data_IF_333296431067
#
_entry.id   IF_333296431067
#
_cell.length_a   1.000
_cell.length_b   1.000
_cell.length_c   1.000
_cell.angle_alpha   90.00
_cell.angle_beta   90.00
_cell.angle_gamma   90.00
#
_symmetry.space_group_name_H-M   'P 1'
#
loop_
_entity.id
_entity.type
_entity.pdbx_description
1 polymer ?
#
# COMPACT_ATOMS: atom_id res chain seq x y z
N UNK A 1 66.41 7.17 -41.70
CA UNK A 1 66.19 5.89 -42.76
C UNK A 1 64.48 5.87 -42.95
N UNK A 2 63.96 6.72 -44.24
CA UNK A 2 63.96 5.91 -45.21
C UNK A 2 62.74 5.13 -45.64
N UNK A 3 61.83 5.29 -46.58
CA UNK A 3 61.54 6.31 -47.15
C UNK A 3 60.15 6.28 -47.77
N UNK A 4 59.16 7.24 -48.03
CA UNK A 4 58.63 7.59 -48.68
C UNK A 4 57.47 6.47 -49.93
N UNK A 5 56.19 6.76 -50.22
CA UNK A 5 55.50 7.22 -51.32
C UNK A 5 53.94 7.30 -50.90
N UNK A 6 53.70 8.57 -51.32
CA UNK A 6 52.71 8.83 -51.87
C UNK A 6 51.89 8.99 -52.85
N UNK A 7 50.97 8.78 -53.82
CA UNK A 7 50.28 9.28 -54.43
C UNK A 7 48.60 9.51 -54.11
N UNK A 8 48.59 10.30 -55.21
CA UNK A 8 47.21 11.82 -54.36
C UNK A 8 46.46 11.15 -56.03
N UNK A 9 44.90 12.04 -55.86
CA UNK A 9 44.49 11.97 -57.27
C UNK A 9 43.21 10.71 -57.39
N UNK A 10 42.09 11.21 -58.08
CA UNK A 10 41.35 12.60 -57.94
C UNK A 10 39.72 12.61 -57.46
N UNK A 11 38.94 13.79 -57.13
CA UNK A 11 37.74 13.82 -56.74
C UNK A 11 37.18 14.33 -58.38
N UNK A 12 36.14 15.49 -58.84
CA UNK A 12 34.61 14.72 -58.12
C UNK A 12 33.76 14.31 -59.37
N UNK A 13 32.75 13.52 -59.40
CA UNK A 13 31.67 13.67 -59.98
C UNK A 13 30.11 13.24 -59.69
N UNK A 14 29.28 14.70 -60.26
CA UNK A 14 27.46 14.22 -59.32
C UNK A 14 26.58 13.93 -60.85
N UNK A 15 26.28 13.44 -60.52
CA UNK A 15 23.97 12.95 -60.25
C UNK A 15 23.80 11.77 -60.50
N UNK A 16 22.57 11.80 -59.67
CA UNK A 16 21.69 10.34 -59.14
C UNK A 16 20.94 9.70 -60.47
N UNK A 17 21.10 8.35 -60.11
CA UNK A 17 19.96 7.85 -60.72
C UNK A 17 19.51 6.30 -60.22
N UNK A 18 18.23 6.48 -60.09
CA UNK A 18 17.56 5.83 -59.00
C UNK A 18 17.83 4.32 -59.62
N UNK A 19 17.75 3.11 -58.64
CA UNK A 19 17.43 1.26 -59.29
C UNK A 19 16.53 1.20 -57.85
N UNK A 20 15.16 1.44 -57.81
CA UNK A 20 14.17 0.36 -57.27
C UNK A 20 14.32 -0.88 -57.37
N UNK A 21 14.28 -1.48 -56.35
CA UNK A 21 14.23 -2.89 -56.48
C UNK A 21 14.30 -3.56 -55.08
N UNK A 22 12.86 -4.30 -54.43
CA UNK A 22 11.42 -4.48 -54.69
C UNK A 22 11.24 -5.46 -54.93
N UNK A 23 11.25 -6.20 -53.72
CA UNK A 23 10.37 -7.19 -53.45
C UNK A 23 9.90 -7.60 -51.43
N UNK A 24 8.87 -7.03 -51.60
CA UNK A 24 7.90 -7.02 -50.14
C UNK A 24 6.97 -8.18 -50.60
N UNK A 25 6.63 -8.59 -49.60
CA UNK A 25 4.52 -9.28 -48.78
C UNK A 25 4.72 -9.48 -47.15
N UNK A 26 4.86 -9.30 -46.43
CA UNK A 26 3.38 -8.78 -45.87
C UNK A 26 3.23 -9.18 -44.58
N UNK A 27 2.82 -9.13 -43.88
CA UNK A 27 2.44 -9.29 -42.41
C UNK A 27 1.94 -8.78 -41.07
N UNK A 28 0.98 -7.33 -41.19
CA UNK A 28 1.02 -7.03 -40.42
C UNK A 28 1.31 -5.91 -39.09
N UNK A 29 2.11 -5.58 -39.18
CA UNK A 29 2.49 -4.55 -38.22
C UNK A 29 1.51 -3.16 -38.21
N UNK A 30 0.87 -3.49 -37.76
CA UNK A 30 0.24 -1.70 -36.78
C UNK A 30 0.88 -0.90 -36.40
N UNK A 31 1.51 -0.09 -37.14
CA UNK A 31 2.38 0.79 -36.93
C UNK A 31 2.03 2.13 -36.02
N UNK A 32 1.95 1.84 -34.90
CA UNK A 32 1.06 2.51 -33.42
C UNK A 32 2.02 3.70 -33.84
N UNK A 33 1.26 5.03 -34.65
CA UNK A 33 2.12 6.53 -34.38
C UNK A 33 2.76 6.56 -33.10
N UNK A 34 4.00 6.34 -32.97
CA UNK A 34 4.67 7.50 -31.60
C UNK A 34 4.12 8.71 -32.19
N UNK A 35 3.48 9.31 -31.47
CA UNK A 35 3.17 10.61 -30.79
C UNK A 35 3.92 10.45 -29.68
N UNK A 36 5.13 11.18 -30.12
CA UNK A 36 5.57 12.10 -28.87
C UNK A 36 4.84 12.98 -28.10
N UNK A 37 4.03 12.48 -27.48
CA UNK A 37 2.79 13.38 -26.87
C UNK A 37 4.08 14.30 -25.90
N UNK A 38 4.71 15.50 -26.46
CA UNK A 38 4.81 16.78 -25.73
C UNK A 38 4.06 16.69 -24.55
N UNK A 39 3.87 15.83 -23.67
CA UNK A 39 3.07 16.04 -22.44
C UNK A 39 2.45 17.57 -22.03
N UNK A 40 1.35 18.18 -22.70
CA UNK A 40 0.88 19.06 -22.56
C UNK A 40 0.23 18.91 -21.38
N UNK A 41 0.44 18.78 -20.16
CA UNK A 41 0.17 18.18 -18.80
C UNK A 41 -1.65 18.31 -19.01
N UNK A 42 -2.05 17.10 -19.04
CA UNK A 42 -3.70 17.18 -19.43
C UNK A 42 -4.64 17.33 -18.21
N UNK A 43 -3.93 17.34 -17.22
CA UNK A 43 -4.52 17.59 -15.74
C UNK A 43 -3.78 18.78 -15.48
N UNK A 44 -3.31 20.23 -16.01
CA UNK A 44 -3.40 21.16 -15.33
C UNK A 44 -4.23 21.72 -15.21
N UNK A 45 -5.27 21.97 -16.30
CA UNK A 45 -6.03 23.07 -15.60
C UNK A 45 -7.39 22.95 -15.86
N UNK A 46 -7.35 21.09 -16.42
CA UNK A 46 -8.84 20.22 -16.40
C UNK A 46 -9.07 20.05 -14.48
N UNK A 47 -10.78 20.16 -13.75
CA UNK A 47 -10.71 19.65 -13.09
C UNK A 47 -10.69 17.66 -12.61
N UNK A 48 -9.78 17.56 -11.81
CA UNK A 48 -9.80 15.67 -11.68
C UNK A 48 -10.82 15.45 -10.74
N UNK A 49 -11.37 13.98 -11.66
CA UNK A 49 -12.12 13.77 -11.25
C UNK A 49 -11.99 12.65 -9.78
N UNK A 50 -12.79 12.42 -8.72
CA UNK A 50 -12.11 11.56 -8.24
C UNK A 50 -13.21 10.03 -8.16
N UNK A 51 -12.89 8.82 -7.68
CA UNK A 51 -13.81 7.95 -7.57
C UNK A 51 -13.35 7.17 -6.37
N UNK A 52 -14.71 7.15 -5.23
CA UNK A 52 -14.26 6.71 -4.07
C UNK A 52 -14.63 5.07 -3.95
N UNK A 53 -13.53 3.97 -3.78
CA UNK A 53 -14.23 2.46 -3.80
C UNK A 53 -14.14 2.02 -2.14
N UNK A 54 -14.97 1.91 -1.76
CA UNK A 54 -14.98 1.22 -0.11
C UNK A 54 -15.33 2.84 0.69
N UNK A 55 -16.64 3.26 1.10
CA UNK A 55 -17.66 4.18 2.18
C UNK A 55 -16.94 4.21 3.72
N UNK A 56 -16.38 3.38 3.73
CA UNK A 56 -16.25 3.58 5.16
C UNK A 56 -15.42 4.79 5.75
N UNK A 57 -15.37 4.85 7.47
CA UNK A 57 -14.79 5.82 8.03
C UNK A 57 -13.55 6.22 7.45
N UNK A 58 -12.47 5.43 7.09
CA UNK A 58 -11.24 5.92 6.63
C UNK A 58 -11.45 6.35 4.71
N UNK A 59 -12.52 5.80 4.27
CA UNK A 59 -12.46 6.39 2.89
C UNK A 59 -13.18 7.68 3.04
N UNK A 60 -14.13 7.76 3.87
CA UNK A 60 -14.76 9.52 4.04
C UNK A 60 -13.61 10.00 4.24
N UNK A 61 -12.65 10.06 4.94
CA UNK A 61 -11.50 10.79 5.25
C UNK A 61 -10.68 11.05 4.21
N UNK A 62 -10.21 9.77 3.77
CA UNK A 62 -9.25 9.94 2.41
C UNK A 62 -9.90 10.21 1.14
N UNK A 63 -11.82 10.63 1.21
CA UNK A 63 -11.85 11.34 0.13
C UNK A 63 -12.14 12.72 0.35
N UNK A 64 -11.87 13.35 1.62
CA UNK A 64 -11.68 14.90 2.41
C UNK A 64 -10.32 15.07 2.32
N UNK A 65 -9.50 14.32 2.47
CA UNK A 65 -8.17 14.93 1.93
C UNK A 65 -7.72 14.63 0.40
N UNK A 66 -8.30 14.13 -0.51
CA UNK A 66 -8.12 14.19 -1.74
C UNK A 66 -8.91 15.53 -2.24
N UNK A 67 -9.85 15.83 -1.84
CA UNK A 67 -10.59 17.24 -2.13
C UNK A 67 -10.05 18.42 -1.13
N UNK A 68 -9.24 18.23 -0.40
CA UNK A 68 -8.48 19.50 0.50
C UNK A 68 -7.12 19.72 -0.38
N UNK A 69 -6.43 18.61 -1.11
CA UNK A 69 -5.77 18.60 -1.45
C UNK A 69 -5.02 19.38 -2.90
N UNK A 70 -6.52 19.64 -3.83
CA UNK A 70 -6.06 20.62 -4.71
C UNK A 70 -7.30 21.23 -4.79
N UNK A 71 -7.43 22.37 -4.94
CA UNK A 71 -8.11 23.47 -5.60
C UNK A 71 -9.41 22.87 -6.96
N UNK A 72 -8.54 22.11 -8.06
CA UNK A 72 -9.20 21.75 -8.80
C UNK A 72 -9.66 20.36 -8.87
N UNK A 73 -10.50 19.49 -7.61
CA UNK A 73 -10.45 18.23 -7.86
C UNK A 73 -12.12 18.29 -7.44
N UNK A 74 -12.55 17.28 -7.81
CA UNK A 74 -13.95 16.98 -7.58
C UNK A 74 -14.34 15.33 -7.26
N UNK A 75 -15.02 15.28 -6.28
CA UNK A 75 -15.66 13.67 -6.30
C UNK A 75 -16.75 13.51 -7.52
N UNK A 76 -16.66 12.68 -8.44
CA UNK A 76 -17.02 12.20 -9.22
C UNK A 76 -18.38 11.04 -8.96
N UNK A 77 -17.19 10.21 -8.47
CA UNK A 77 -18.36 8.76 -8.52
C UNK A 77 -17.79 8.07 -7.04
N UNK A 78 -18.64 7.00 -5.86
CA UNK A 78 -18.51 5.94 -5.13
C UNK A 78 -19.38 5.11 -5.59
N UNK A 79 -18.18 3.79 -4.55
CA UNK A 79 -18.45 2.50 -4.79
C UNK A 79 -18.72 2.13 -3.52
N UNK A 80 -19.52 1.24 -3.17
CA UNK A 80 -19.41 0.38 -2.13
C UNK A 80 -20.26 -1.03 -2.41
N UNK A 81 -20.43 -2.22 -1.29
CA UNK A 81 -21.42 -3.06 -1.55
C UNK A 81 -22.68 -2.41 -0.59
N UNK A 82 -22.03 -1.66 0.45
CA UNK A 82 -23.25 -1.59 1.39
C UNK A 82 -23.68 -0.04 1.33
N UNK A 83 -25.16 -0.21 0.60
CA UNK A 83 -25.81 1.34 0.50
C UNK A 83 -25.72 2.03 1.73
N UNK A 84 -25.98 1.46 2.92
CA UNK A 84 -25.89 2.69 3.96
C UNK A 84 -24.62 3.41 4.05
N UNK A 85 -23.53 2.57 4.27
CA UNK A 85 -21.83 3.09 4.03
C UNK A 85 -22.00 4.37 3.20
N UNK A 86 -22.41 3.93 1.72
CA UNK A 86 -22.38 4.84 0.97
C UNK A 86 -23.00 6.37 0.84
N UNK A 87 -24.27 6.28 1.44
CA UNK A 87 -25.07 7.50 1.54
C UNK A 87 -24.70 7.79 2.96
N UNK A 88 -24.18 7.34 4.18
CA UNK A 88 -23.49 8.18 5.02
C UNK A 88 -22.34 8.87 4.25
N UNK A 89 -21.71 8.50 4.15
CA UNK A 89 -20.03 8.72 3.47
C UNK A 89 -20.25 10.17 2.51
N UNK A 90 -21.64 9.83 1.81
CA UNK A 90 -21.82 10.69 0.84
C UNK A 90 -22.67 12.17 1.57
N UNK A 91 -23.04 11.65 2.27
CA UNK A 91 -24.17 12.74 3.37
C UNK A 91 -23.30 13.62 4.12
N UNK A 92 -22.17 12.81 4.74
CA UNK A 92 -21.41 13.59 5.63
C UNK A 92 -19.50 14.74 4.38
N UNK A 93 -19.95 13.96 3.27
CA UNK A 93 -18.68 15.02 1.79
C UNK A 93 -19.33 16.26 1.96
N UNK A 94 -20.71 15.71 1.45
CA UNK A 94 -21.83 17.06 1.11
C UNK A 94 -21.66 18.29 2.05
N UNK A 95 -21.60 17.68 3.28
CA UNK A 95 -21.63 18.84 4.15
C UNK A 95 -20.19 19.38 4.85
N UNK A 96 -19.29 18.59 4.08
CA UNK A 96 -17.98 19.44 4.37
C UNK A 96 -17.06 20.66 2.94
N UNK A 97 -17.58 19.33 2.01
CA UNK A 97 -17.16 19.99 0.80
C UNK A 97 -18.26 20.48 -0.47
N UNK A 98 -19.42 20.50 -0.04
CA UNK A 98 -20.05 21.03 -0.86
C UNK A 98 -20.49 20.83 -2.17
N UNK A 99 -20.03 21.75 -3.11
CA UNK A 99 -20.01 21.89 -4.42
C UNK A 99 -18.75 21.09 -5.34
N UNK A 100 -17.68 20.52 -4.35
CA UNK A 100 -16.71 19.81 -5.05
C UNK A 100 -17.46 18.49 -5.11
N UNK A 101 -18.84 17.98 -4.13
CA UNK A 101 -19.12 16.75 -4.28
C UNK A 101 -20.07 17.16 -5.94
N UNK A 102 -19.78 16.16 -6.71
CA UNK A 102 -20.46 15.96 -8.39
C UNK A 102 -20.62 14.58 -8.60
N UNK A 103 -21.10 13.56 -7.38
CA UNK A 103 -21.77 12.72 -7.56
C UNK A 103 -23.23 12.52 -7.59
N UNK A 104 -23.64 12.65 -9.04
CA UNK A 104 -25.03 11.98 -9.36
C UNK A 104 -25.41 10.62 -8.92
N UNK A 105 -26.58 10.39 -8.76
CA UNK A 105 -27.46 9.06 -8.55
C UNK A 105 -26.63 7.87 -9.52
N UNK A 106 -26.74 8.06 -10.46
CA UNK A 106 -26.15 7.21 -11.37
C UNK A 106 -24.54 7.12 -11.39
N UNK A 107 -23.84 7.78 -10.09
CA UNK A 107 -22.67 7.49 -10.23
C UNK A 107 -22.41 7.25 -9.03
N UNK A 108 -23.73 7.13 -8.31
CA UNK A 108 -23.44 5.98 -6.85
C UNK A 108 -23.75 4.36 -6.85
N UNK A 109 -22.69 3.94 -6.67
CA UNK A 109 -22.73 1.99 -7.15
C UNK A 109 -22.41 1.42 -6.22
N UNK A 110 -23.84 0.50 -6.28
CA UNK A 110 -23.55 -0.72 -5.43
C UNK A 110 -23.46 -1.75 -5.79
N UNK A 111 -22.55 -2.56 -5.46
CA UNK A 111 -22.37 -4.15 -5.59
C UNK A 111 -20.97 -4.80 -5.22
N UNK A 112 -20.57 -5.65 -5.39
CA UNK A 112 -19.29 -6.26 -5.56
C UNK A 112 -18.45 -5.78 -6.63
N UNK A 113 -19.01 -5.39 -7.95
CA UNK A 113 -18.62 -5.12 -9.01
C UNK A 113 -18.42 -3.76 -8.45
N UNK A 114 -18.71 -2.88 -8.15
CA UNK A 114 -18.97 -1.46 -7.86
C UNK A 114 -17.76 -0.81 -8.06
N UNK A 115 -16.54 -1.28 -7.65
CA UNK A 115 -15.45 -0.92 -7.98
C UNK A 115 -14.92 -0.76 -9.28
N UNK A 116 -15.32 -1.94 -10.31
CA UNK A 116 -14.76 -2.03 -12.09
C UNK A 116 -15.68 -0.79 -12.12
N UNK A 117 -16.80 -0.33 -11.55
CA UNK A 117 -18.19 0.87 -12.34
C UNK A 117 -17.38 2.13 -12.05
N UNK A 118 -17.16 2.12 -10.57
CA UNK A 118 -16.46 3.58 -10.08
C UNK A 118 -15.03 3.42 -11.27
N UNK A 119 -14.60 2.51 -11.75
CA UNK A 119 -12.85 3.16 -12.37
C UNK A 119 -13.48 3.70 -13.86
N UNK A 120 -14.61 2.51 -14.39
CA UNK A 120 -15.24 2.87 -15.75
C UNK A 120 -16.21 4.38 -15.70
N UNK A 121 -16.24 4.87 -14.31
CA UNK A 121 -17.10 5.85 -14.75
C UNK A 121 -16.68 7.39 -14.83
N UNK A 122 -15.46 7.34 -15.89
CA UNK A 122 -14.83 8.70 -16.41
C UNK A 122 -13.93 9.23 -15.33
N UNK A 123 -13.38 8.76 -13.90
CA UNK A 123 -12.84 9.10 -13.03
C UNK A 123 -10.93 9.33 -13.43
N UNK A 124 -10.34 10.18 -13.23
CA UNK A 124 -8.84 10.56 -13.34
C UNK A 124 -7.89 9.92 -12.05
N UNK A 125 -8.67 10.02 -10.70
CA UNK A 125 -8.03 9.12 -9.48
C UNK A 125 -8.82 7.94 -8.96
N UNK A 126 -8.55 6.84 -8.47
CA UNK A 126 -9.42 6.00 -7.41
C UNK A 126 -8.73 6.22 -6.46
N UNK A 127 -9.71 6.49 -5.05
CA UNK A 127 -9.36 6.03 -3.72
C UNK A 127 -9.85 4.81 -3.20
N UNK A 128 -8.69 3.95 -2.99
CA UNK A 128 -9.32 2.23 -2.56
C UNK A 128 -8.77 2.28 -1.13
N UNK A 129 -9.92 2.39 -0.75
CA UNK A 129 -10.34 2.42 0.90
C UNK A 129 -11.06 0.85 1.44
N UNK A 130 -11.46 -0.37 0.59
CA UNK A 130 -12.22 -1.21 0.68
C UNK A 130 -11.11 -2.54 1.59
N UNK A 131 -11.67 -3.01 2.21
CA UNK A 131 -10.94 -4.72 3.40
C UNK A 131 -9.36 -5.03 2.74
N UNK A 132 -8.76 -4.89 3.31
CA UNK A 132 -7.26 -5.29 2.59
C UNK A 132 -7.03 -6.75 1.19
N UNK A 133 -8.52 -7.83 1.48
CA UNK A 133 -8.22 -8.53 0.96
C UNK A 133 -8.31 -8.52 -0.74
N UNK A 134 -9.46 -7.63 -0.90
CA UNK A 134 -9.76 -6.85 -1.90
C UNK A 134 -9.11 -5.95 -2.74
N UNK A 135 -7.91 -5.56 -1.55
CA UNK A 135 -7.48 -4.16 -2.61
C UNK A 135 -6.44 -4.50 -3.60
N UNK A 136 -5.44 -5.74 -4.01
CA UNK A 136 -4.69 -6.24 -5.11
C UNK A 136 -5.45 -6.29 -6.18
N UNK A 137 -6.41 -6.58 -6.28
CA UNK A 137 -7.19 -6.53 -7.56
C UNK A 137 -8.15 -5.78 -7.83
N UNK A 138 -8.90 -4.87 -7.17
CA UNK A 138 -9.44 -3.43 -7.18
C UNK A 138 -7.59 -2.23 -7.84
N UNK A 139 -6.42 -2.44 -6.97
CA UNK A 139 -5.45 -1.81 -7.76
C UNK A 139 -5.03 -2.08 -9.33
N UNK A 140 -4.99 -3.78 -9.43
CA UNK A 140 -4.73 -3.85 -10.67
C UNK A 140 -5.88 -3.63 -11.97
N UNK A 141 -6.88 -3.64 -11.16
CA UNK A 141 -8.30 -3.07 -12.53
C UNK A 141 -7.82 -1.26 -12.60
N UNK A 142 -7.84 -0.47 -11.73
CA UNK A 142 -7.50 0.70 -11.76
C UNK A 142 -6.33 1.20 -12.25
N UNK A 143 -4.92 0.43 -12.11
CA UNK A 143 -4.04 0.24 -13.19
C UNK A 143 -4.39 0.02 -14.43
N UNK A 144 -4.82 -1.29 -14.86
CA UNK A 144 -5.41 -1.41 -16.25
C UNK A 144 -6.26 -0.51 -16.79
N UNK A 145 -6.90 0.00 -16.36
CA UNK A 145 -7.95 1.11 -16.76
C UNK A 145 -6.51 2.47 -16.83
N UNK A 146 -5.60 2.87 -16.55
CA UNK A 146 -5.08 3.98 -16.30
C UNK A 146 -5.43 4.79 -15.71
N UNK A 147 -5.66 4.43 -14.40
CA UNK A 147 -6.24 5.43 -13.08
C UNK A 147 -4.79 5.81 -12.62
N UNK A 148 -4.94 6.93 -12.24
CA UNK A 148 -4.37 7.23 -10.79
C UNK A 148 -4.32 7.17 -9.62
N UNK A 149 -3.85 6.39 -8.51
CA UNK A 149 -4.10 5.83 -7.13
C UNK A 149 -3.58 5.92 -5.72
N UNK A 150 -4.84 6.46 -5.10
CA UNK A 150 -4.25 6.03 -3.59
C UNK A 150 -5.10 4.70 -3.50
N UNK A 151 -4.15 3.82 -2.43
CA UNK A 151 -4.09 2.82 -1.68
C UNK A 151 -4.06 2.85 -0.23
N UNK A 152 -5.31 2.13 0.20
CA UNK A 152 -5.22 2.12 1.46
C UNK A 152 -3.93 0.92 1.89
N UNK A 153 -3.46 1.01 3.57
CA UNK A 153 -2.30 -0.12 3.47
C UNK A 153 -3.51 -1.14 4.61
N UNK A 154 -3.13 -2.17 4.92
CA UNK A 154 -2.22 -2.71 3.78
C UNK A 154 -2.70 -3.23 2.69
N UNK A 155 -1.81 -3.62 1.62
CA UNK A 155 -2.17 -3.87 0.10
C UNK A 155 -2.75 -4.75 -0.18
N UNK A 156 -2.45 -6.01 0.71
CA UNK A 156 -2.81 -7.80 0.55
C UNK A 156 -3.06 -8.11 1.99
N UNK A 157 -3.42 -10.01 1.79
CA UNK A 157 -3.31 -10.08 2.64
C UNK A 157 -2.97 -11.71 3.36
N UNK A 158 -2.41 -11.84 1.76
CA UNK A 158 -1.19 -13.02 1.24
C UNK A 158 -0.10 -12.48 0.51
N UNK A 159 0.81 -13.76 -0.04
CA UNK A 159 1.44 -13.10 -0.49
C UNK A 159 1.43 -13.52 -2.17
N UNK A 160 0.88 -14.29 -2.25
CA UNK A 160 -0.23 -14.06 -3.94
C UNK A 160 -0.87 -12.74 -4.10
N UNK A 161 -1.20 -12.16 -2.94
CA UNK A 161 -2.12 -10.66 -2.98
C UNK A 161 -0.72 -9.46 -3.40
N UNK A 162 0.17 -9.68 -2.63
CA UNK A 162 1.37 -8.99 -2.64
C UNK A 162 1.73 -9.21 -4.24
N UNK A 163 2.42 -10.26 -4.80
CA UNK A 163 2.84 -10.83 -6.26
C UNK A 163 2.01 -9.63 -6.95
N UNK A 164 0.74 -9.45 -7.10
CA UNK A 164 -0.08 -8.86 -7.71
C UNK A 164 -0.11 -7.57 -8.00
N UNK A 165 -0.25 -6.70 -6.76
CA UNK A 165 0.19 -5.54 -5.99
C UNK A 165 2.01 -4.80 -6.43
N UNK A 166 3.03 -6.03 -6.69
CA UNK A 166 4.31 -5.74 -7.22
C UNK A 166 3.82 -5.70 -8.78
N UNK A 167 3.16 -6.16 -9.28
CA UNK A 167 3.21 -6.24 -10.77
C UNK A 167 2.25 -4.97 -11.46
N UNK A 168 1.09 -4.79 -10.48
CA UNK A 168 0.16 -3.30 -10.91
C UNK A 168 0.80 -2.22 -10.74
N UNK A 169 2.07 -2.25 -9.53
CA UNK A 169 2.77 -0.94 -9.15
C UNK A 169 3.89 -1.17 -10.80
N UNK A 170 4.62 -2.25 -10.76
CA UNK A 170 5.22 -1.91 -12.25
C UNK A 170 4.55 -1.61 -13.56
N UNK A 171 3.17 -1.61 -13.43
CA UNK A 171 2.08 -1.52 -14.80
C UNK A 171 2.31 0.22 -14.43
N UNK A 172 2.08 0.33 -13.25
CA UNK A 172 1.99 1.74 -12.64
C UNK A 172 3.17 3.02 -13.34
N UNK A 173 4.36 2.24 -13.54
CA UNK A 173 5.10 3.09 -13.66
C UNK A 173 5.62 3.20 -15.04
N UNK A 174 5.19 1.63 -15.80
CA UNK A 174 5.31 1.93 -17.48
C UNK A 174 4.15 3.00 -17.66
N UNK A 175 3.22 3.24 -17.28
CA UNK A 175 1.60 4.09 -17.73
C UNK A 175 2.24 5.41 -17.39
N UNK A 176 3.03 5.77 -16.86
CA UNK A 176 3.36 6.38 -15.72
C UNK A 176 1.82 7.49 -14.93
N UNK A 177 1.74 6.60 -13.95
CA UNK A 177 0.75 6.78 -13.12
C UNK A 177 1.41 6.76 -11.71
N UNK A 178 0.75 7.76 -11.19
CA UNK A 178 0.78 8.40 -9.67
C UNK A 178 0.25 7.09 -8.84
N UNK A 179 1.21 6.84 -8.00
CA UNK A 179 0.35 5.35 -7.27
C UNK A 179 1.18 5.61 -5.84
N UNK A 180 0.28 6.14 -4.65
CA UNK A 180 0.47 6.40 -3.13
C UNK A 180 0.25 5.33 -2.15
N UNK A 181 0.52 5.51 -1.84
CA UNK A 181 0.36 4.32 -0.52
C UNK A 181 -0.22 5.14 0.87
N UNK A 182 -1.41 4.67 1.47
CA UNK A 182 -1.78 4.73 3.04
C UNK A 182 -0.84 4.23 4.07
N UNK A 183 0.42 3.92 4.00
CA UNK A 183 1.73 4.65 4.91
C UNK A 183 1.75 5.56 4.79
N UNK A 184 0.92 6.01 5.93
CA UNK A 184 0.73 8.19 6.48
C UNK A 184 2.54 8.17 7.11
N UNK A 185 2.97 7.05 8.24
CA UNK A 185 3.98 8.00 8.81
C UNK A 185 4.98 8.28 7.71
N UNK A 186 5.15 7.80 6.29
CA UNK A 186 6.20 8.12 5.54
C UNK A 186 5.64 9.53 5.03
N UNK A 187 4.84 9.89 5.14
CA UNK A 187 4.53 11.37 4.74
C UNK A 187 4.69 12.06 6.38
N UNK A 188 4.84 11.87 7.20
CA UNK A 188 5.29 12.76 8.50
C UNK A 188 6.26 12.82 8.43
N UNK A 189 6.69 14.44 8.63
CA UNK A 189 8.17 15.02 8.34
C UNK A 189 8.93 14.80 9.30
N UNK A 190 8.15 14.47 10.92
CA UNK A 190 9.34 14.18 11.95
C UNK A 190 9.83 13.04 11.99
N UNK A 191 9.23 11.94 11.20
CA UNK A 191 9.33 10.20 11.01
C UNK A 191 10.50 10.66 9.91
N UNK A 192 10.27 11.51 8.97
CA UNK A 192 11.75 11.70 7.43
C UNK A 192 12.54 12.08 7.80
N UNK A 193 12.10 13.14 8.81
CA UNK A 193 13.70 13.62 9.73
C UNK A 193 14.65 12.81 10.18
N UNK A 194 13.76 12.23 10.96
CA UNK A 194 14.46 11.33 11.62
C UNK A 194 15.47 9.88 11.45
N UNK A 195 14.78 9.81 10.42
CA UNK A 195 15.26 8.28 9.78
C UNK A 195 15.77 8.77 8.59
N UNK A 196 15.94 9.74 8.10
CA UNK A 196 17.26 10.41 7.18
C UNK A 196 18.47 10.41 7.76
N UNK A 197 18.18 10.98 8.94
CA UNK A 197 18.90 11.24 10.00
C UNK A 197 20.01 10.03 9.80
N UNK A 198 19.28 8.92 10.12
CA UNK A 198 19.53 7.21 10.75
C UNK A 198 20.44 6.86 9.61
N UNK A 199 19.22 6.92 8.39
CA UNK A 199 19.94 6.59 6.81
C UNK A 199 21.48 6.92 6.76
N UNK A 200 21.40 8.51 6.92
CA UNK A 200 22.84 9.12 6.66
C UNK A 200 23.77 8.89 7.97
N UNK A 201 23.71 7.77 8.73
CA UNK A 201 24.80 6.93 9.46
C UNK A 201 24.73 7.74 11.05
N UNK A 202 23.93 8.57 11.72
CA UNK A 202 23.67 9.70 12.20
C UNK A 202 23.88 8.25 13.97
N UNK A 203 23.88 7.47 13.62
CA UNK A 203 24.26 6.47 15.31
C UNK A 203 25.02 4.96 14.28
N UNK A 204 25.74 5.53 13.28
CA UNK A 204 26.29 4.12 12.61
C UNK A 204 26.08 2.99 11.99
N UNK A 205 26.35 1.74 12.48
CA UNK A 205 25.48 0.56 11.75
C UNK A 205 24.21 0.38 13.12
N UNK A 206 23.48 0.17 12.61
CA UNK A 206 22.04 -0.53 12.98
C UNK A 206 22.58 -1.85 12.97
N UNK A 207 22.42 -2.57 14.68
CA UNK A 207 22.23 -3.38 15.32
C UNK A 207 21.48 -4.13 16.08
N UNK A 208 20.08 -3.18 15.86
CA UNK A 208 18.79 -3.83 16.49
C UNK A 208 17.70 -2.45 16.47
N UNK A 209 16.53 -3.50 15.79
CA UNK A 209 15.11 -2.00 15.98
C UNK A 209 14.30 -2.97 16.55
N UNK A 210 13.62 -2.39 17.41
CA UNK A 210 12.40 -2.82 18.39
C UNK A 210 11.24 -2.00 18.04
N UNK A 211 10.16 -2.53 17.42
CA UNK A 211 9.13 -1.77 17.35
C UNK A 211 7.85 -2.16 18.04
N UNK A 212 6.83 -1.36 18.46
CA UNK A 212 6.07 -1.38 19.38
C UNK A 212 4.31 -1.00 18.86
N UNK A 213 3.30 -1.73 18.69
CA UNK A 213 1.99 -1.00 18.67
C UNK A 213 1.28 -1.57 19.63
N UNK A 214 0.97 -1.32 20.91
CA UNK A 214 0.01 -1.59 21.89
C UNK A 214 -1.42 -0.73 21.50
N UNK A 215 -2.36 -1.59 21.55
CA UNK A 215 -3.78 -0.74 21.99
C UNK A 215 -5.01 -1.38 22.14
N UNK A 216 -5.90 -0.86 22.67
CA UNK A 216 -7.34 -1.88 22.89
C UNK A 216 -7.68 -2.69 21.46
N UNK A 217 -9.31 -3.13 22.16
CA UNK A 217 -9.69 -4.39 21.26
C UNK A 217 -10.12 -2.85 20.10
N UNK A 218 -10.63 -3.21 18.70
CA UNK A 218 -10.86 -2.74 18.03
C UNK A 218 -12.67 -2.99 17.52
N UNK A 219 -13.39 -1.92 17.37
CA UNK A 219 -14.82 -1.83 17.00
C UNK A 219 -15.27 -3.63 16.52
N UNK A 220 -16.45 -3.84 16.79
CA UNK A 220 -17.47 -4.86 16.67
C UNK A 220 -18.82 -4.63 16.27
N UNK A 221 -19.47 -5.13 15.37
CA UNK A 221 -20.42 -4.76 15.20
C UNK A 221 -21.84 -6.35 15.33
N UNK A 222 -22.68 -5.99 16.55
CA UNK A 222 -23.46 -7.06 16.61
C UNK A 222 -24.47 -7.75 15.47
N UNK A 223 -24.45 -8.89 15.35
CA UNK A 223 -25.34 -9.65 14.23
C UNK A 223 -26.64 -8.99 14.17
N UNK A 224 -26.88 -9.11 13.33
CA UNK A 224 -28.69 -8.42 13.20
C UNK A 224 -29.45 -9.73 12.27
N UNK A 225 -30.52 -9.93 12.84
CA UNK A 225 -31.19 -11.15 12.39
C UNK A 225 -31.86 -11.03 10.97
N UNK A 226 -31.17 -10.17 10.04
CA UNK A 226 -32.05 -10.38 8.30
C UNK A 226 -30.45 -10.44 7.94
N UNK A 227 -28.96 -10.03 9.00
CA UNK A 227 -27.71 -10.61 7.57
C UNK A 227 -27.20 -11.67 7.41
N UNK A 228 -27.16 -12.00 6.41
CA UNK A 228 -25.93 -13.40 5.61
C UNK A 228 -24.85 -13.07 6.77
N UNK A 229 -24.15 -14.38 6.29
CA UNK A 229 -22.79 -14.54 6.61
C UNK A 229 -21.46 -13.94 5.77
N UNK A 230 -21.90 -13.40 4.45
CA UNK A 230 -21.28 -12.67 4.47
C UNK A 230 -21.40 -11.34 4.47
N UNK A 231 -22.82 -10.56 4.83
CA UNK A 231 -22.76 -9.46 5.49
C UNK A 231 -22.52 -9.39 7.01
N UNK A 232 -22.59 -10.66 8.00
CA UNK A 232 -22.09 -10.28 9.00
C UNK A 232 -20.64 -9.45 9.16
N UNK A 233 -19.66 -10.81 8.09
CA UNK A 233 -18.03 -11.02 8.06
C UNK A 233 -17.72 -10.07 7.27
N UNK A 234 -18.16 -9.19 6.98
CA UNK A 234 -17.70 -7.93 5.84
C UNK A 234 -17.92 -6.96 7.21
N UNK A 235 -19.07 -6.81 7.85
CA UNK A 235 -19.26 -5.67 8.52
C UNK A 235 -18.42 -5.81 9.61
N UNK A 236 -17.71 -6.74 9.92
CA UNK A 236 -16.73 -7.27 10.73
C UNK A 236 -15.05 -7.89 10.22
N UNK A 237 -15.46 -7.31 9.51
CA UNK A 237 -13.88 -7.94 8.48
C UNK A 237 -12.50 -7.70 8.90
N UNK A 238 -12.49 -6.68 10.07
CA UNK A 238 -11.26 -6.72 11.17
C UNK A 238 -10.28 -8.22 11.73
N UNK A 239 -11.68 -9.24 12.12
CA UNK A 239 -11.68 -10.44 12.89
C UNK A 239 -11.86 -11.57 12.09
N UNK A 240 -11.50 -11.36 10.82
CA UNK A 240 -11.26 -12.50 9.87
C UNK A 240 -10.15 -12.40 9.05
N UNK A 241 -9.51 -13.33 9.25
CA UNK A 241 -7.93 -13.15 8.26
C UNK A 241 -8.21 -13.28 7.09
N UNK A 242 -8.71 -13.77 6.53
CA UNK A 242 -9.29 -13.89 4.89
C UNK A 242 -9.66 -12.46 4.49
N UNK A 243 -9.87 -11.41 5.00
CA UNK A 243 -10.34 -10.37 4.54
C UNK A 243 -9.29 -9.04 5.64
N UNK A 244 -8.93 -9.14 6.60
CA UNK A 244 -7.79 -8.60 6.98
C UNK A 244 -6.70 -8.66 7.01
N UNK A 245 -6.44 -9.69 6.90
CA UNK A 245 -5.01 -10.47 7.08
C UNK A 245 -4.54 -10.84 8.57
N UNK A 246 -5.42 -10.32 9.87
CA UNK A 246 -5.44 -10.30 11.06
C UNK A 246 -4.37 -8.75 11.62
N UNK A 247 -5.23 -8.53 12.96
CA UNK A 247 -4.63 -7.04 13.32
C UNK A 247 -3.09 -6.92 12.89
N UNK A 248 -2.09 -8.06 12.96
CA UNK A 248 -0.65 -7.58 12.62
C UNK A 248 -0.70 -7.04 11.16
N UNK A 249 -1.23 -7.62 10.52
CA UNK A 249 -1.43 -7.10 9.04
C UNK A 249 -2.30 -6.00 9.01
N UNK A 250 -2.96 -5.70 9.84
CA UNK A 250 -3.70 -4.63 9.36
C UNK A 250 -3.47 -3.31 10.25
N UNK A 251 -2.92 -3.46 11.20
CA UNK A 251 -2.69 -2.46 12.30
C UNK A 251 -1.35 -2.07 12.35
N UNK A 252 -0.60 -3.54 12.66
CA UNK A 252 0.97 -3.32 13.29
C UNK A 252 1.47 -3.19 12.08
N UNK A 253 1.13 -3.52 10.44
CA UNK A 253 2.15 -3.50 9.54
C UNK A 253 2.19 -1.65 9.57
N UNK A 254 2.00 -0.74 10.28
CA UNK A 254 2.81 0.37 10.40
C UNK A 254 3.83 0.20 10.91
N UNK A 255 4.28 -0.24 12.19
CA UNK A 255 5.14 -0.22 13.03
C UNK A 255 6.24 -0.86 12.08
N UNK A 256 6.15 -2.53 11.52
CA UNK A 256 7.07 -2.84 10.89
C UNK A 256 7.18 -1.95 9.14
N UNK A 257 6.66 -1.66 8.89
CA UNK A 257 6.81 -0.66 8.07
C UNK A 257 7.75 0.53 8.52
N UNK A 258 7.67 0.93 9.15
CA UNK A 258 8.65 1.44 9.92
C UNK A 258 9.86 1.26 10.39
N UNK A 259 9.77 -0.11 10.72
CA UNK A 259 11.35 -1.06 11.31
C UNK A 259 12.25 -1.46 9.49
N UNK A 260 11.08 -1.55 8.28
CA UNK A 260 12.07 -1.49 6.78
C UNK A 260 12.16 -0.50 6.39
N UNK A 261 11.70 0.52 7.27
CA UNK A 261 12.32 2.22 6.16
C UNK A 261 13.55 2.36 7.14
N UNK A 262 13.46 2.30 7.95
CA UNK A 262 14.56 2.65 9.31
C UNK A 262 16.14 1.57 9.37
N UNK A 263 15.49 0.36 8.83
CA UNK A 263 16.61 -0.36 8.04
C UNK A 263 17.14 0.23 6.56
N UNK A 264 16.55 0.93 5.68
CA UNK A 264 16.63 1.02 4.69
C UNK A 264 16.25 0.35 2.76
N UNK A 265 15.02 -0.09 3.55
CA UNK A 265 14.02 -0.84 2.94
C UNK A 265 14.49 -2.51 2.70
N UNK A 266 15.44 -2.46 3.07
CA UNK A 266 15.76 -3.93 2.98
C UNK A 266 15.37 -4.55 3.85
N UNK A 267 14.82 -6.08 3.16
CA UNK A 267 14.23 -7.12 3.98
C UNK A 267 14.99 -8.28 4.75
N UNK A 268 14.51 -8.48 5.77
CA UNK A 268 15.09 -9.64 6.46
C UNK A 268 15.18 -10.94 5.90
N UNK A 269 16.21 -11.86 6.00
CA UNK A 269 16.93 -13.28 5.71
C UNK A 269 15.71 -14.38 6.04
N UNK A 270 15.84 -14.25 7.41
CA UNK A 270 14.25 -14.76 8.21
C UNK A 270 13.81 -14.29 9.15
N UNK A 271 12.82 -14.61 10.03
CA UNK A 271 12.00 -14.66 10.68
C UNK A 271 11.14 -15.67 11.79
N UNK A 272 11.47 -15.52 12.97
CA UNK A 272 10.76 -16.21 13.89
C UNK A 272 9.96 -15.88 14.81
N UNK A 273 8.78 -16.46 15.52
CA UNK A 273 8.05 -16.09 16.42
C UNK A 273 6.78 -16.64 16.74
N UNK A 274 6.13 -16.39 17.97
CA UNK A 274 4.71 -16.52 18.12
C UNK A 274 3.78 -15.76 18.89
N UNK A 275 2.90 -15.78 18.28
CA UNK A 275 1.45 -14.90 19.01
C UNK A 275 0.58 -16.09 19.19
N UNK A 276 -0.50 -15.64 19.67
CA UNK A 276 -1.86 -15.82 20.47
C UNK A 276 -2.65 -14.86 20.80
N UNK A 277 -4.25 -15.44 21.12
CA UNK A 277 -5.38 -14.64 21.94
C UNK A 277 -5.58 -15.50 23.47
N UNK A 278 -5.47 -14.40 24.20
CA UNK A 278 -6.31 -14.59 25.81
C UNK A 278 -7.40 -13.73 25.75
N UNK A 279 -7.96 -12.73 25.33
CA UNK A 279 -9.15 -12.17 25.29
C UNK A 279 -9.74 -12.42 24.04
N UNK A 280 -9.48 -12.47 23.09
CA UNK A 280 -10.41 -12.93 21.60
C UNK A 280 -11.10 -14.57 21.72
N UNK A 281 -11.51 -14.69 22.89
CA UNK A 281 -11.59 -16.00 22.96
C UNK A 281 -13.57 -16.62 22.25
N UNK A 282 -14.14 -15.47 22.38
CA UNK A 282 -15.44 -15.30 21.88
C UNK A 282 -15.37 -15.46 20.47
N UNK A 283 -16.64 -16.06 19.56
CA UNK A 283 -16.99 -16.13 18.20
C UNK A 283 -16.75 -15.21 17.12
N UNK A 284 -17.20 -14.15 18.48
CA UNK A 284 -17.22 -12.82 17.45
C UNK A 284 -16.05 -12.49 17.10
N UNK A 285 -14.73 -13.01 17.34
CA UNK A 285 -13.92 -12.14 17.16
C UNK A 285 -12.94 -13.17 15.84
N UNK A 286 -13.82 -13.99 15.27
CA UNK A 286 -13.24 -15.43 14.06
C UNK A 286 -12.04 -15.99 14.70
N UNK A 287 -11.32 -15.44 13.67
CA UNK A 287 -9.99 -16.22 13.72
C UNK A 287 -8.68 -15.50 13.81
N UNK A 288 -8.67 -14.54 14.10
CA UNK A 288 -7.11 -13.70 14.49
C UNK A 288 -6.50 -13.78 15.91
N UNK A 289 -5.56 -13.27 16.18
CA UNK A 289 -4.62 -13.41 17.29
C UNK A 289 -5.14 -12.19 18.08
N UNK A 290 -4.30 -11.66 19.70
CA UNK A 290 -4.82 -10.60 20.17
C UNK A 290 -2.97 -9.86 20.43
N UNK A 291 -2.46 -11.28 20.17
CA UNK A 291 -0.49 -10.35 20.25
C UNK A 291 -0.08 -11.38 19.86
N UNK A 292 1.67 -10.96 19.08
CA UNK A 292 2.57 -11.96 18.33
C UNK A 292 3.69 -10.84 19.04
N UNK A 293 4.78 -11.64 18.94
CA UNK A 293 5.63 -11.53 19.39
C UNK A 293 6.91 -12.32 18.61
N UNK A 294 7.89 -11.19 17.72
CA UNK A 294 8.15 -11.89 16.59
C UNK A 294 9.75 -11.27 16.30
N UNK A 295 10.95 -12.38 15.69
CA UNK A 295 12.50 -11.72 15.69
C UNK A 295 12.57 -12.05 13.59
N UNK A 296 13.05 -10.77 13.16
CA UNK A 296 13.38 -10.54 12.17
C UNK A 296 15.19 -10.96 11.99
N UNK A 297 15.81 -11.31 11.21
CA UNK A 297 17.52 -11.41 10.95
C UNK A 297 17.48 -10.77 9.36
N UNK A 298 18.38 -10.02 9.54
CA UNK A 298 19.26 -9.23 8.33
C UNK A 298 20.53 -9.59 8.16
N UNK A 299 20.54 -10.00 6.84
CA UNK A 299 22.17 -10.48 6.35
C UNK A 299 23.35 -9.91 6.51
N UNK A 300 23.46 -8.42 7.25
CA UNK A 300 24.47 -8.25 8.17
C UNK A 300 24.32 -8.49 10.02
N UNK A 301 23.51 -9.74 9.74
CA UNK A 301 23.62 -9.88 11.64
C UNK A 301 22.58 -8.84 12.42
N UNK A 302 22.39 -8.04 11.71
CA UNK A 302 21.38 -6.99 12.72
C UNK A 302 19.36 -7.84 13.27
N UNK A 303 19.11 -7.53 14.08
CA UNK A 303 17.89 -7.88 14.31
C UNK A 303 16.67 -6.79 14.42
N UNK A 304 15.52 -7.09 13.91
CA UNK A 304 14.29 -6.58 14.43
C UNK A 304 13.05 -7.48 15.03
N UNK A 305 12.90 -6.53 16.12
CA UNK A 305 12.03 -6.91 17.07
C UNK A 305 10.99 -6.39 17.01
N UNK A 306 9.72 -7.11 16.96
CA UNK A 306 8.06 -6.32 16.82
C UNK A 306 7.55 -7.28 17.79
N UNK A 307 6.97 -6.64 18.71
CA UNK A 307 5.71 -6.86 19.97
C UNK A 307 4.77 -5.80 19.95
N UNK A 308 3.51 -7.02 19.56
CA UNK A 308 2.29 -5.98 19.63
C UNK A 308 0.99 -6.49 20.49
N UNK A 309 0.50 -6.15 21.04
CA UNK A 309 -0.68 -6.52 21.15
C UNK A 309 -2.12 -5.89 20.74
N UNK A 310 -3.32 -6.33 21.07
CA UNK A 310 -4.63 -5.65 21.22
C UNK A 310 -5.74 -5.76 22.53
N UNK A 311 -5.59 -5.43 23.63
CA UNK A 311 -5.80 -5.98 25.07
C UNK A 311 -6.41 -4.41 25.55
N UNK A 312 -7.29 -4.11 26.11
CA UNK A 312 -7.87 -3.22 26.68
C UNK A 312 -7.29 -2.82 28.09
N UNK A 313 -7.23 -1.30 28.76
CA UNK A 313 -6.86 -1.11 29.82
C UNK A 313 -5.74 -1.73 29.81
N UNK A 314 -4.92 -1.71 29.21
CA UNK A 314 -3.14 -2.15 29.40
C UNK A 314 -2.19 -0.97 29.05
N UNK A 315 -1.19 -0.81 29.40
CA UNK A 315 -0.45 0.03 28.98
C UNK A 315 -0.33 0.68 27.54
N UNK A 316 -0.25 1.50 26.92
CA UNK A 316 0.10 2.15 25.83
C UNK A 316 1.76 2.15 25.24
N UNK A 317 1.79 2.20 23.64
CA UNK A 317 2.67 2.32 24.11
C UNK A 317 2.91 2.14 21.79
N UNK A 318 3.07 2.97 21.33
CA UNK A 318 3.47 2.97 19.90
C UNK A 318 5.13 3.78 19.55
N UNK A 319 6.15 2.98 19.32
CA UNK A 319 7.34 3.51 19.11
C UNK A 319 8.04 2.49 18.10
N UNK A 320 9.31 3.15 17.57
CA UNK A 320 10.20 2.60 16.98
C UNK A 320 11.38 3.11 17.75
N UNK A 321 12.28 1.60 17.77
CA UNK A 321 13.82 2.52 18.96
C UNK A 321 14.66 1.67 18.13
N UNK A 322 15.81 2.41 18.35
CA UNK A 322 16.95 1.85 16.92
C UNK A 322 18.25 1.76 17.85
N UNK A 323 18.85 1.06 17.43
CA UNK A 323 19.85 0.61 18.41
C UNK A 323 21.70 0.85 17.16
N UNK A 324 22.22 1.90 17.54
CA UNK A 324 23.56 1.59 16.58
C UNK A 324 24.67 1.54 17.03
N UNK A 325 25.79 1.23 16.41
CA UNK A 325 27.05 1.47 17.37
C UNK A 325 27.40 2.77 17.64
N UNK A 326 27.25 3.46 16.83
CA UNK A 326 27.75 5.33 17.69
C UNK A 326 26.55 5.83 18.32
N UNK A 327 25.24 5.12 18.77
CA UNK A 327 24.08 5.64 19.13
C UNK A 327 23.12 5.05 18.89
N UNK A 328 21.85 5.82 19.36
CA UNK A 328 20.46 5.41 19.34
C UNK A 328 19.51 6.28 18.65
N UNK A 329 18.42 5.85 18.13
CA UNK A 329 17.46 7.08 17.48
C UNK A 329 16.08 6.15 18.11
N UNK A 330 14.93 7.21 18.73
CA UNK A 330 13.45 7.00 18.83
C UNK A 330 12.30 7.47 18.45
N UNK A 331 11.35 7.09 17.95
CA UNK A 331 10.26 7.45 17.35
C UNK A 331 8.73 6.89 18.26
N UNK A 332 8.75 7.99 18.98
CA UNK A 332 7.55 7.63 20.09
C UNK A 332 6.59 8.41 19.34
N UNK A 333 4.96 7.59 18.55
CA UNK A 333 5.00 8.53 17.76
C UNK A 333 3.90 9.74 18.33
N UNK A 334 4.11 11.20 17.91
CA UNK A 334 2.84 12.02 18.06
C UNK A 334 3.54 12.46 19.69
N UNK A 335 4.71 12.08 20.34
CA UNK A 335 5.49 12.47 21.43
C UNK A 335 6.89 12.91 20.75
N UNK A 336 7.76 11.80 20.82
CA UNK A 336 9.41 12.15 20.57
C UNK A 336 9.74 11.60 19.36
N UNK A 337 10.53 12.63 19.33
CA UNK A 337 11.69 12.07 17.78
C UNK A 337 13.25 12.47 17.94
N UNK A 338 14.38 11.55 18.42
CA UNK A 338 15.38 11.76 18.80
C UNK A 338 16.07 10.60 18.48
N UNK A 339 17.80 11.66 18.22
CA UNK A 339 18.91 10.59 18.41
C UNK A 339 19.71 11.08 19.39
N UNK A 340 20.38 10.04 20.13
CA UNK A 340 21.38 10.52 21.65
C UNK A 340 22.68 9.79 21.06
N UNK A 341 23.67 9.59 21.57
CA UNK A 341 25.13 9.24 21.67
C UNK A 341 26.02 10.31 20.88
N UNK A 342 26.68 9.97 19.66
CA UNK A 342 27.73 11.05 19.34
C UNK A 342 26.75 12.26 18.55
N UNK A 343 26.28 11.85 18.14
CA UNK A 343 25.23 13.10 16.65
C UNK A 343 24.10 13.58 17.70
N UNK A 344 23.78 13.48 19.23
CA UNK A 344 22.30 13.92 19.58
C UNK A 344 21.86 14.92 18.95
N UNK A 345 20.64 14.88 18.21
CA UNK A 345 19.22 15.64 17.77
C UNK A 345 17.82 15.58 18.49
N UNK A 346 17.31 16.53 18.00
CA UNK A 346 15.95 16.23 18.47
C UNK A 346 14.77 16.97 17.26
N UNK A 347 13.97 16.23 16.85
CA UNK A 347 13.11 17.09 16.25
C UNK A 347 12.71 18.35 16.55
N UNK A 348 12.78 19.79 16.07
CA UNK A 348 12.10 21.25 16.54
C UNK A 348 11.05 21.42 15.27
N UNK A 349 11.28 20.69 14.49
CA UNK A 349 10.83 21.04 12.96
C UNK A 349 9.23 21.50 13.38
N UNK A 350 8.31 21.65 12.16
CA UNK A 350 6.86 22.00 11.92
C UNK A 350 6.65 20.27 12.27
N UNK A 351 4.68 20.20 12.91
CA UNK A 351 4.77 19.31 12.22
C UNK A 351 3.31 19.34 11.23
N UNK A 352 3.21 18.01 10.58
CA UNK A 352 1.92 18.09 9.73
C UNK A 352 1.20 17.27 10.13
N UNK A 353 -0.22 17.23 9.27
CA UNK A 353 -1.40 16.08 9.10
C UNK A 353 -0.70 15.39 8.01
N UNK A 354 -0.18 14.13 8.45
CA UNK A 354 0.70 13.08 7.58
C UNK A 354 -0.62 12.29 6.60
N UNK A 355 -1.91 12.58 6.91
CA UNK A 355 -2.68 12.05 6.20
C UNK A 355 -3.47 12.71 4.96
N UNK A 356 -3.09 14.38 5.41
CA UNK A 356 -3.06 15.02 4.26
C UNK A 356 -1.84 14.90 3.15
N UNK A 357 -0.94 15.28 3.67
CA UNK A 357 0.21 14.78 3.08
C UNK A 357 0.73 14.37 1.75
N UNK A 358 0.24 12.93 2.52
CA UNK A 358 0.19 11.77 1.59
C UNK A 358 -0.77 12.42 0.34
N UNK A 359 -2.31 12.93 0.34
CA UNK A 359 -2.64 13.26 -0.80
C UNK A 359 -2.35 14.61 -1.64
N UNK A 360 -1.78 15.73 -0.29
CA UNK A 360 -1.40 16.74 -1.46
C UNK A 360 -0.14 16.61 -2.51
N UNK A 361 1.01 15.76 -1.77
CA UNK A 361 2.35 14.98 -2.73
C UNK A 361 1.47 13.91 -3.81
N UNK A 362 0.55 13.53 -3.85
CA UNK A 362 -0.44 12.44 -4.45
C UNK A 362 -0.72 13.33 -5.63
N UNK A 363 -1.95 14.26 -5.51
CA UNK A 363 -2.39 15.05 -6.62
C UNK A 363 -1.07 16.05 -7.10
N UNK A 364 -0.29 16.60 -6.34
CA UNK A 364 0.66 17.50 -6.78
C UNK A 364 1.36 16.74 -7.67
N UNK A 365 1.86 15.34 -7.75
CA UNK A 365 2.57 14.46 -8.47
C UNK A 365 2.34 14.32 -9.79
N UNK A 366 0.40 14.16 -9.53
CA UNK A 366 -0.35 14.70 -11.31
C UNK A 366 -0.45 15.88 -11.92
N UNK A 367 -0.56 16.78 -11.03
CA UNK A 367 -0.32 18.17 -12.02
C UNK A 367 0.89 18.19 -12.44
N UNK A 368 1.82 17.97 -11.77
CA UNK A 368 2.94 18.23 -12.00
C UNK A 368 3.49 17.39 -13.32
N UNK A 369 2.97 15.98 -13.56
CA UNK A 369 3.46 15.02 -14.32
C UNK A 369 5.06 14.44 -13.99
N UNK A 370 4.96 14.65 -12.67
CA UNK A 370 5.60 14.18 -11.92
C UNK A 370 5.29 12.66 -10.87
N UNK A 371 5.10 11.48 -11.26
CA UNK A 371 3.94 10.68 -10.41
C UNK A 371 5.37 10.55 -9.81
N UNK A 372 4.56 9.80 -8.28
CA UNK A 372 4.89 9.01 -7.45
C UNK A 372 4.63 7.65 -7.68
N UNK A 373 5.75 6.71 -6.99
CA UNK A 373 5.09 4.88 -7.06
C UNK A 373 5.62 4.79 -5.94
N UNK A 374 4.91 4.26 -5.16
CA UNK A 374 4.79 3.71 -3.55
C UNK A 374 5.25 2.39 -3.65
N UNK A 375 4.78 0.64 -4.99
CA UNK A 375 4.32 0.42 -4.87
C UNK A 375 5.36 -1.12 -4.68
N UNK A 376 6.62 -0.95 -4.90
CA UNK A 376 7.49 -1.73 -4.45
C UNK A 376 7.55 -1.68 -2.74
N UNK A 377 7.86 -0.53 -2.19
CA UNK A 377 7.56 -0.65 -0.47
C UNK A 377 6.42 -0.89 -0.19
N UNK A 378 5.35 -0.51 -1.00
CA UNK A 378 4.11 -0.67 0.32
C UNK A 378 3.72 -2.35 0.12
N UNK A 379 4.36 -2.78 -0.65
CA UNK A 379 4.17 -4.48 -1.10
C UNK A 379 5.40 -5.00 -0.06
N UNK A 380 6.30 -4.62 0.03
CA UNK A 380 7.61 -5.43 1.03
C UNK A 380 6.95 -4.92 2.53
N UNK A 381 6.75 -3.82 2.83
CA UNK A 381 6.33 -3.29 4.03
C UNK A 381 4.62 -4.53 4.66
N UNK A 382 3.96 -4.72 3.41
CA UNK A 382 2.93 -5.71 3.72
C UNK A 382 3.07 -6.88 3.80
N UNK A 383 4.13 -7.50 3.30
CA UNK A 383 4.87 -8.96 3.42
C UNK A 383 5.22 -9.20 4.36
N UNK A 384 6.28 -8.10 5.03
CA UNK A 384 7.02 -7.99 6.15
C UNK A 384 5.16 -8.21 7.29
N UNK A 385 4.55 -7.76 7.34
CA UNK A 385 3.48 -8.26 8.56
C UNK A 385 2.90 -9.69 7.73
N UNK A 386 2.54 -9.79 6.69
CA UNK A 386 1.84 -11.05 6.38
C UNK A 386 3.07 -12.36 6.69
N UNK A 387 4.36 -11.90 6.97
CA UNK A 387 5.43 -13.12 7.60
C UNK A 387 5.13 -12.73 8.57
N UNK A 388 5.41 -11.90 9.37
CA UNK A 388 5.03 -12.02 11.22
C UNK A 388 3.84 -12.35 11.59
N UNK A 389 2.57 -12.55 10.41
CA UNK A 389 1.66 -13.28 11.19
C UNK A 389 2.11 -15.00 10.38
N UNK A 390 2.79 -15.55 9.57
CA UNK A 390 2.90 -16.88 9.42
C UNK A 390 3.62 -17.55 10.15
N UNK A 391 5.03 -16.91 11.00
CA UNK A 391 5.59 -17.04 11.97
C UNK A 391 4.99 -17.02 13.21
N UNK A 392 4.13 -16.08 13.57
CA UNK A 392 3.04 -15.85 14.75
C UNK A 392 2.02 -16.82 14.67
N UNK A 393 1.64 -17.86 13.92
CA UNK A 393 0.67 -18.88 14.00
C UNK A 393 0.65 -19.87 13.57
N UNK A 394 2.43 -20.14 13.29
CA UNK A 394 3.01 -21.68 12.90
C UNK A 394 4.34 -21.84 13.94
N UNK A 395 4.65 -21.21 14.82
CA UNK A 395 5.25 -20.89 15.04
C UNK A 395 7.33 -21.70 14.95
N UNK A 396 7.24 -21.12 13.51
CA UNK A 396 8.19 -21.84 12.49
C UNK A 396 9.67 -20.66 12.23
N UNK A 397 10.57 -20.96 12.35
CA UNK A 397 11.22 -20.64 11.62
C UNK A 397 11.05 -20.55 10.08
N UNK A 398 10.68 -19.18 9.75
CA UNK A 398 10.29 -19.28 7.92
C UNK A 398 10.92 -18.18 7.19
N UNK A 399 12.12 -18.54 6.26
CA UNK A 399 13.21 -17.52 5.47
C UNK A 399 12.53 -16.71 4.78
N UNK A 400 12.68 -15.63 4.12
CA UNK A 400 12.10 -14.36 2.87
C UNK A 400 11.51 -15.71 1.85
N UNK A 401 12.66 -16.18 1.27
CA UNK A 401 12.27 -16.64 -0.06
C UNK A 401 10.95 -17.86 0.09
N UNK A 402 10.62 -18.62 1.75
CA UNK A 402 9.61 -19.12 2.19
C UNK A 402 8.22 -18.46 1.76
N UNK A 403 8.41 -17.63 2.65
CA UNK A 403 7.58 -16.61 2.95
C UNK A 403 6.96 -15.66 1.32
N UNK A 404 7.72 -15.67 0.93
CA UNK A 404 7.69 -14.64 0.00
C UNK A 404 6.93 -15.44 -1.33
N UNK A 405 7.08 -16.66 -1.49
CA UNK A 405 6.89 -18.05 -2.47
C UNK A 405 5.81 -18.21 -2.27
N UNK A 406 5.50 -18.20 -1.18
CA UNK A 406 4.24 -19.07 -0.39
C UNK A 406 2.87 -19.18 -1.52
N UNK A 407 2.08 -20.19 -1.77
CA UNK A 407 0.92 -20.06 -2.18
C UNK A 407 -0.24 -20.66 -1.70
N UNK A 408 0.22 -19.81 -0.59
CA UNK A 408 -1.29 -19.91 0.69
C UNK A 408 -2.29 -18.43 0.06
N UNK A 409 -3.81 -18.80 -0.69
CA UNK A 409 -4.65 -18.08 -0.37
C UNK A 409 -6.06 -18.13 0.53
N UNK A 410 -5.38 -16.69 1.63
CA UNK A 410 -6.76 -17.37 2.56
C UNK A 410 -8.56 -17.24 2.36
N UNK A 411 -8.56 -16.10 0.99
CA UNK A 411 -9.88 -15.97 0.56
C UNK A 411 -10.23 -16.55 -0.76
N UNK A 412 -11.77 -16.18 -1.08
CA UNK A 412 -11.62 -16.24 -2.48
C UNK A 412 -11.47 -15.77 -3.59
N UNK A 413 -11.47 -15.66 -4.71
CA UNK A 413 -11.16 -14.66 -5.67
C UNK A 413 -11.66 -13.89 -5.44
N UNK A 414 -11.65 -12.46 -6.18
CA UNK A 414 -12.39 -11.04 -6.28
C UNK A 414 -13.97 -10.90 -6.88
N UNK A 415 -14.02 -11.87 -8.00
CA UNK A 415 -15.03 -12.53 -8.67
C UNK A 415 -15.97 -13.53 -7.95
N UNK A 416 -15.39 -14.37 -7.23
CA UNK A 416 -16.58 -15.12 -6.48
C UNK A 416 -17.49 -14.65 -5.50
N UNK A 417 -16.99 -13.43 -4.97
CA UNK A 417 -17.62 -12.41 -4.05
C UNK A 417 -18.98 -12.60 -4.37
N UNK A 418 -20.20 -12.63 -3.14
CA UNK A 418 -21.34 -12.73 -3.33
C UNK A 418 -22.20 -13.14 -1.71
N UNK A 419 -23.48 -12.22 -2.07
CA UNK A 419 -24.01 -12.20 -0.49
C UNK A 419 -24.49 -13.53 0.00
N UNK A 420 -24.66 -14.47 -0.95
CA UNK A 420 -24.99 -15.94 -0.75
C UNK A 420 -23.40 -16.40 -0.73
N UNK A 421 -22.38 -16.18 -0.64
CA UNK A 421 -20.92 -17.04 -0.73
C UNK A 421 -20.83 -17.48 0.64
N UNK A 422 -20.11 -18.77 0.85
CA UNK A 422 -20.21 -19.18 2.32
C UNK A 422 -18.87 -19.62 2.19
N UNK A 423 -18.23 -18.92 2.53
CA UNK A 423 -16.49 -19.21 3.10
C UNK A 423 -16.19 -19.47 4.72
N UNK A 424 -15.73 -20.67 4.88
CA UNK A 424 -15.69 -21.25 6.11
C UNK A 424 -14.10 -20.60 6.76
N UNK A 425 -14.90 -20.05 8.24
CA UNK A 425 -13.94 -19.28 8.82
C UNK A 425 -12.90 -20.45 9.00
N UNK A 426 -11.84 -20.24 8.92
CA UNK A 426 -10.75 -21.65 9.10
C UNK A 426 -10.38 -21.65 10.58
N UNK A 427 -10.14 -22.91 11.86
CA UNK A 427 -9.92 -22.65 12.96
C UNK A 427 -8.84 -21.57 13.22
N UNK A 428 -8.77 -21.07 14.29
CA UNK A 428 -7.59 -20.23 14.99
C UNK A 428 -6.09 -20.86 15.11
N UNK A 429 -5.44 -20.40 15.04
CA UNK A 429 -3.81 -20.78 14.62
C UNK A 429 -3.44 -21.49 16.12
N UNK A 430 -2.72 -22.38 16.01
CA UNK A 430 -2.19 -22.90 17.17
C UNK A 430 -0.76 -23.23 17.04
N UNK A 431 0.23 -22.30 17.67
CA UNK A 431 1.61 -22.16 17.27
C UNK A 431 2.25 -23.87 17.71
N UNK A 432 2.89 -24.23 16.77
CA UNK A 432 3.80 -25.52 17.14
C UNK A 432 2.71 -26.89 16.61
N UNK A 433 1.38 -26.74 16.20
CA UNK A 433 0.11 -27.53 15.55
C UNK A 433 -0.13 -26.58 14.51
N UNK A 434 -0.70 -25.89 14.12
CA UNK A 434 -0.49 -25.34 12.51
C UNK A 434 1.08 -25.14 11.75
N UNK A 435 0.53 -25.58 10.62
CA UNK A 435 1.98 -25.80 9.97
C UNK A 435 2.00 -24.34 8.83
N UNK A 436 2.77 -23.84 8.38
CA UNK A 436 3.11 -22.99 7.35
C UNK A 436 3.09 -23.93 5.49
N UNK A 437 2.20 -23.25 4.95
CA UNK A 437 1.83 -24.19 3.60
C UNK A 437 2.12 -22.87 2.43
#
# INVERSE_FOLDING_TARGET
MKDRKSINSSAPGRRNFIKKSGIAIIGGSLTYPAISFGATNVYKDSPLKVGLIGCGGRGTGAAVQALEADPNVVLYAMGDVFEDRLEEAHSALLKIAGDKIKVENKNKLIGFDSYLKVIDSGVDVVLLTTPPAFRPDHLTAAVNAGKHVFCEKPVAVDAPGVHKVLAAAKMAKEKNLSLVSGFCFRYDYPNRAVYGRVLDGAIGDIRTVTTFRHGGEAWYKERQPDWTDMTYNLRNWYYYNWLSGDFVVEQAVHSLDMMSWVMGDKMPISATGTGGRQVRVDKKYGNIFDHFAVEFEYGNGAKGYHFTRQQSDTSHKNSVEVFGSEGSAIVHIGRRYEITGKNKWTYEGERNNMFQTEHDELFASIRNGNPINNGEWMATSTMLAIWARMVGYTGQTISWEEAFNSQERLGPKVDEYNWDLKWPTQPVAIPGKTKFV
#
